data_IF_584877318077
#
_entry.id   IF_584877318077
#
_cell.length_a   1.000
_cell.length_b   1.000
_cell.length_c   1.000
_cell.angle_alpha   90.00
_cell.angle_beta   90.00
_cell.angle_gamma   90.00
#
_symmetry.space_group_name_H-M   'P 1'
#
loop_
_entity.id
_entity.type
_entity.pdbx_description
1 polymer ?
#
# COMPACT_ATOMS: atom_id res chain seq x y z
N UNK A 1 12.30 4.34 5.04
CA UNK A 1 11.44 3.08 4.29
C UNK A 1 11.50 1.76 5.07
N UNK A 2 10.16 1.04 5.42
CA UNK A 2 9.73 0.08 5.78
C UNK A 2 9.44 -0.91 4.87
N UNK A 3 10.71 -1.59 4.01
CA UNK A 3 10.08 -2.77 2.99
C UNK A 3 10.59 -3.65 3.80
N UNK A 4 9.34 -4.68 3.58
CA UNK A 4 9.19 -6.15 3.73
C UNK A 4 9.83 -6.99 3.57
N UNK A 5 10.53 -7.77 3.59
CA UNK A 5 11.87 -8.89 3.00
C UNK A 5 10.33 -9.74 2.40
N UNK A 6 10.77 -10.04 1.43
CA UNK A 6 9.83 -11.14 0.61
C UNK A 6 9.75 -12.26 1.24
N UNK A 7 10.19 -12.55 1.64
CA UNK A 7 9.86 -13.89 2.70
C UNK A 7 8.58 -13.71 3.64
N UNK A 8 8.29 -12.41 4.26
CA UNK A 8 7.74 -11.97 5.48
C UNK A 8 5.94 -11.58 4.37
N UNK A 9 6.78 -11.34 3.00
CA UNK A 9 5.47 -10.93 2.35
C UNK A 9 4.49 -11.91 1.74
N UNK A 10 5.47 -13.31 1.21
CA UNK A 10 4.76 -14.19 0.52
C UNK A 10 4.36 -15.09 1.95
N UNK A 11 4.69 -15.00 3.35
CA UNK A 11 4.29 -15.97 4.85
C UNK A 11 2.92 -15.24 4.55
N UNK A 12 2.54 -13.69 4.54
CA UNK A 12 1.22 -13.22 5.11
C UNK A 12 0.40 -13.68 3.77
N UNK A 13 0.55 -13.65 2.24
CA UNK A 13 0.26 -13.69 0.99
C UNK A 13 -0.33 -15.18 1.38
N UNK A 14 0.29 -16.43 1.59
CA UNK A 14 -0.01 -17.33 2.26
C UNK A 14 -1.60 -17.82 3.01
N UNK A 15 -1.00 -17.20 3.97
CA UNK A 15 -1.98 -16.74 5.48
C UNK A 15 -3.49 -16.11 5.01
N UNK A 16 -3.41 -15.41 4.10
CA UNK A 16 -4.28 -14.29 3.65
C UNK A 16 -5.46 -15.14 3.62
N UNK A 17 -6.97 -14.75 3.73
CA UNK A 17 -8.26 -15.45 3.12
C UNK A 17 -8.87 -15.20 1.75
N UNK A 18 -9.35 -15.56 1.08
CA UNK A 18 -9.41 -15.77 -0.47
C UNK A 18 -10.20 -14.34 -0.69
N UNK A 19 -10.90 -13.75 -0.10
CA UNK A 19 -11.46 -12.25 -0.43
C UNK A 19 -10.85 -11.42 -0.59
N UNK A 20 -9.47 -11.35 0.49
CA UNK A 20 -8.24 -10.38 0.69
C UNK A 20 -7.56 -11.19 -0.54
N UNK A 21 -7.11 -11.98 -0.96
CA UNK A 21 -6.18 -12.33 -2.26
C UNK A 21 -6.84 -11.53 -3.06
N UNK A 22 -7.81 -11.93 -3.44
CA UNK A 22 -9.00 -11.34 -4.39
C UNK A 22 -8.61 -10.04 -4.81
N UNK A 23 -9.09 -9.07 -3.82
CA UNK A 23 -9.01 -7.67 -3.64
C UNK A 23 -8.05 -7.28 -3.76
N UNK A 24 -6.67 -7.65 -3.20
CA UNK A 24 -5.16 -7.47 -3.23
C UNK A 24 -4.91 -7.87 -4.55
N UNK A 25 -5.41 -8.32 -5.47
CA UNK A 25 -5.00 -8.80 -7.12
C UNK A 25 -6.42 -7.79 -7.93
N UNK A 26 -7.13 -7.57 -7.45
CA UNK A 26 -8.34 -6.96 -8.25
C UNK A 26 -8.18 -5.45 -9.17
N UNK A 27 -8.33 -5.59 -10.43
CA UNK A 27 -8.27 -4.90 -11.31
C UNK A 27 -8.93 -3.40 -10.67
N UNK A 28 -9.87 -3.83 -10.39
CA UNK A 28 -10.56 -2.38 -9.92
C UNK A 28 -9.97 -1.47 -8.46
N UNK A 29 -9.34 -2.96 -7.50
CA UNK A 29 -8.77 -1.57 -6.39
C UNK A 29 -7.06 -1.06 -7.09
N UNK A 30 -6.88 -1.51 -8.21
CA UNK A 30 -5.39 -0.82 -8.91
C UNK A 30 -6.11 0.12 -9.39
N UNK A 31 -7.16 0.46 -10.06
CA UNK A 31 -7.91 1.56 -10.44
C UNK A 31 -7.75 2.69 -9.75
N UNK A 32 -8.56 2.21 -8.69
CA UNK A 32 -8.92 3.01 -7.64
C UNK A 32 -7.58 3.85 -6.86
N UNK A 33 -6.88 3.00 -6.43
CA UNK A 33 -5.44 3.22 -5.78
C UNK A 33 -5.11 4.43 -7.14
N UNK A 34 -4.75 4.28 -8.66
CA UNK A 34 -4.07 5.43 -9.67
C UNK A 34 -5.70 6.30 -9.78
N UNK A 35 -6.50 6.25 -9.92
CA UNK A 35 -7.37 7.27 -9.57
C UNK A 35 -7.16 8.34 -8.78
N UNK A 36 -6.90 8.14 -7.46
CA UNK A 36 -6.56 8.74 -6.34
C UNK A 36 -5.40 9.48 -6.23
N UNK A 37 -4.45 8.87 -6.58
CA UNK A 37 -2.85 9.41 -6.65
C UNK A 37 -2.99 10.00 -7.82
N UNK A 38 -3.62 10.01 -9.41
CA UNK A 38 -3.75 11.02 -10.29
C UNK A 38 -4.49 12.39 -9.87
N UNK A 39 -5.61 11.93 -8.78
CA UNK A 39 -6.47 13.45 -8.52
C UNK A 39 -5.81 13.90 -7.18
N UNK A 40 -4.56 13.60 -6.91
CA UNK A 40 -3.91 14.58 -5.97
C UNK A 40 -2.87 14.69 -6.47
N UNK A 41 -2.73 14.59 -7.63
CA UNK A 41 -0.98 15.32 -8.43
C UNK A 41 0.10 14.48 -8.04
N UNK A 42 -0.09 12.98 -7.85
CA UNK A 42 1.30 11.93 -7.57
C UNK A 42 1.51 11.46 -8.63
N UNK A 43 2.59 11.66 -8.85
CA UNK A 43 3.40 10.70 -10.44
C UNK A 43 3.16 9.17 -9.82
N UNK A 44 3.61 8.70 -10.96
CA UNK A 44 3.35 7.41 -11.17
C UNK A 44 4.29 6.37 -10.17
N UNK A 45 5.28 7.24 -10.13
CA UNK A 45 6.54 6.58 -9.14
C UNK A 45 5.85 6.34 -7.50
N UNK A 46 5.68 7.25 -7.04
CA UNK A 46 5.01 7.99 -5.72
C UNK A 46 3.17 7.24 -5.99
N UNK A 47 2.47 7.18 -6.93
CA UNK A 47 1.52 5.91 -7.24
C UNK A 47 1.49 4.63 -6.61
N UNK A 48 2.62 4.25 -6.92
CA UNK A 48 3.49 2.95 -6.98
C UNK A 48 3.63 2.39 -5.64
N UNK A 49 4.49 3.90 -4.79
CA UNK A 49 4.73 3.71 -3.08
C UNK A 49 3.58 3.48 -2.50
N UNK A 50 2.58 4.51 -2.82
CA UNK A 50 1.06 4.39 -1.75
C UNK A 50 0.71 2.51 -2.28
N UNK A 51 0.56 2.47 -3.47
CA UNK A 51 -0.09 1.12 -3.76
C UNK A 51 0.87 -0.18 -2.85
N UNK A 52 2.01 0.03 -2.61
CA UNK A 52 3.03 -1.21 -2.01
C UNK A 52 2.36 -0.38 -0.27
N UNK A 53 2.22 0.67 0.04
CA UNK A 53 2.21 0.61 1.46
C UNK A 53 0.48 0.65 1.87
N UNK A 54 -0.41 0.07 0.40
CA UNK A 54 -1.88 -0.36 0.82
C UNK A 54 -1.92 -1.50 0.82
N UNK A 55 -0.48 -2.48 0.14
CA UNK A 55 -0.73 -3.99 -0.05
C UNK A 55 -0.04 -4.33 1.52
N UNK A 56 0.99 -3.50 2.48
CA UNK A 56 1.32 -3.49 3.85
C UNK A 56 0.01 -3.65 4.48
N UNK A 57 -1.07 -2.92 4.34
CA UNK A 57 -2.50 -2.54 5.18
C UNK A 57 -2.91 -3.90 5.23
N UNK A 58 -3.17 -4.32 3.77
CA UNK A 58 -4.19 -5.80 3.13
C UNK A 58 -3.66 -6.71 3.78
N UNK A 59 -1.65 -6.69 3.72
CA UNK A 59 -1.00 -7.96 4.30
C UNK A 59 -0.99 -8.47 5.41
N UNK A 60 -1.83 -7.49 6.39
CA UNK A 60 -1.50 -7.19 8.01
C UNK A 60 -0.19 -6.85 8.56
N UNK A 61 1.05 -6.21 7.50
CA UNK A 61 1.94 -5.77 7.65
C UNK A 61 2.30 -4.75 8.37
N UNK A 62 1.68 -3.76 8.10
CA UNK A 62 1.19 -2.54 8.55
C UNK A 62 -0.31 -2.27 8.99
N UNK A 63 0.00 -1.92 10.36
CA UNK A 63 -1.67 -1.59 11.09
C UNK A 63 -1.98 -0.39 10.58
N UNK A 64 -3.56 -0.47 10.48
CA UNK A 64 -4.25 0.71 10.14
C UNK A 64 -3.90 1.72 10.38
N UNK A 65 -3.75 2.14 11.73
CA UNK A 65 -3.41 3.22 12.50
C UNK A 65 -2.23 3.89 12.49
N UNK A 66 -1.16 2.74 11.43
CA UNK A 66 0.40 3.41 11.48
C UNK A 66 0.28 3.64 9.50
N UNK A 67 -0.56 3.41 8.78
CA UNK A 67 -0.76 3.78 7.62
C UNK A 67 -0.46 5.14 7.18
N UNK A 68 -0.96 5.84 7.57
CA UNK A 68 -0.55 7.46 7.42
C UNK A 68 0.89 7.91 7.19
N UNK A 69 0.96 7.47 8.79
CA UNK A 69 2.71 7.55 8.70
C UNK A 69 3.79 6.78 8.28
N UNK A 70 3.31 5.64 7.66
CA UNK A 70 4.07 5.04 6.86
C UNK A 70 3.89 5.20 4.95
N UNK A 71 3.31 6.16 5.26
CA UNK A 71 2.73 6.74 4.16
C UNK A 71 3.89 7.85 3.49
N UNK A 72 3.21 9.02 4.64
CA UNK A 72 4.19 10.26 4.82
C UNK A 72 6.11 9.83 4.42
N UNK A 73 6.35 9.17 5.38
CA UNK A 73 7.55 8.63 5.54
C UNK A 73 7.88 8.25 4.13
N UNK A 74 7.33 7.48 3.10
CA UNK A 74 7.81 6.95 2.00
C UNK A 74 7.68 7.63 0.82
N UNK A 75 6.60 8.63 0.45
CA UNK A 75 6.40 9.93 -0.24
C UNK A 75 7.33 10.99 0.51
N UNK A 76 8.06 11.02 1.00
CA UNK A 76 9.01 11.87 1.98
C UNK A 76 8.09 13.66 2.28
N UNK A 77 7.30 13.10 2.38
CA UNK A 77 6.20 14.27 2.83
C UNK A 77 6.88 14.77 4.03
N UNK A 78 6.96 16.02 4.40
CA UNK A 78 7.31 16.71 5.84
C UNK A 78 6.21 16.58 6.31
N UNK A 79 5.96 16.50 7.89
CA UNK A 79 5.31 16.31 8.59
C UNK A 79 4.45 17.87 8.77
N UNK A 80 4.28 18.53 7.97
CA UNK A 80 3.60 19.93 7.94
C UNK A 80 2.61 20.40 6.82
N UNK A 81 0.94 19.98 7.50
CA UNK A 81 -0.19 20.69 7.62
C UNK A 81 -1.13 19.90 7.50
#
# INVERSE_FOLDING_TARGET
>A
MSTYPKEQIDTQLKKMSPPLKDALFAVEVAEKIHEIGVTHGLIREEIGDMAEEIGYVMLGLTRPNQFLSALQDRLDLDEDE
#
